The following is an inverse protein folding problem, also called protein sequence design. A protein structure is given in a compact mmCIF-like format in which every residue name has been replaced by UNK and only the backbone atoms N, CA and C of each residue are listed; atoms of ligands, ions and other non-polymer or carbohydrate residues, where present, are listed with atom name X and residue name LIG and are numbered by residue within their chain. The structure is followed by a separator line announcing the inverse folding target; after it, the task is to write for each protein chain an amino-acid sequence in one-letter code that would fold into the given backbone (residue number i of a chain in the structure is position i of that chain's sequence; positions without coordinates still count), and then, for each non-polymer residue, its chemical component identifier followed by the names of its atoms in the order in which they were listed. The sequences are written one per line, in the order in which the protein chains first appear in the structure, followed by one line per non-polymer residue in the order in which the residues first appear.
data_IF_628732431626
#
_entry.id   IF_628732431626
#
_cell.length_a   1.000
_cell.length_b   1.000
_cell.length_c   1.000
_cell.angle_alpha   90.00
_cell.angle_beta   90.00
_cell.angle_gamma   90.00
#
_symmetry.space_group_name_H-M   'P 1'
#
loop_
_entity.id
_entity.type
_entity.pdbx_description
1 polymer ?
#
# COMPACT_ATOMS: atom_id res chain seq x y z
N UNK A 1 21.98 -1.15 -31.19
CA UNK A 1 20.89 -1.99 -30.58
C UNK A 1 21.34 -2.25 -29.39
N UNK A 2 21.73 -1.48 -28.34
CA UNK A 2 22.58 -2.20 -26.91
C UNK A 2 21.24 -2.51 -26.50
N UNK A 3 21.59 -4.38 -26.41
CA UNK A 3 20.55 -5.13 -25.09
C UNK A 3 20.38 -4.46 -23.60
N UNK A 4 19.57 -3.78 -23.63
CA UNK A 4 19.33 -3.42 -22.21
C UNK A 4 19.16 -4.64 -21.27
N UNK A 5 19.81 -5.20 -20.99
CA UNK A 5 19.78 -6.75 -19.74
C UNK A 5 18.33 -6.59 -19.20
N UNK A 6 17.24 -6.86 -19.32
CA UNK A 6 16.07 -6.97 -18.21
C UNK A 6 16.03 -7.14 -16.60
N UNK A 7 16.23 -5.75 -16.03
CA UNK A 7 16.85 -5.82 -14.71
C UNK A 7 15.16 -6.10 -13.80
N UNK A 8 15.29 -7.29 -13.34
CA UNK A 8 14.25 -7.82 -12.62
C UNK A 8 13.78 -7.06 -11.07
N UNK A 9 12.35 -6.80 -11.40
CA UNK A 9 11.61 -5.20 -9.99
C UNK A 9 12.24 -6.23 -8.95
N UNK A 10 12.68 -5.47 -8.24
CA UNK A 10 12.68 -5.88 -6.77
C UNK A 10 11.96 -5.13 -5.88
N UNK A 11 11.29 -5.94 -5.18
CA UNK A 11 9.72 -5.87 -3.98
C UNK A 11 9.71 -5.77 -2.62
N UNK A 12 9.65 -5.17 -1.71
CA UNK A 12 10.22 -5.01 -0.69
C UNK A 12 9.15 -6.42 0.07
N UNK A 13 8.07 -6.87 -0.06
CA UNK A 13 7.33 -7.57 0.66
C UNK A 13 6.61 -6.99 2.13
N UNK A 14 6.27 -5.96 2.13
CA UNK A 14 5.81 -5.00 2.78
C UNK A 14 4.52 -5.53 3.31
N UNK A 15 4.05 -5.68 4.91
CA UNK A 15 3.30 -5.97 5.52
C UNK A 15 2.58 -4.73 6.18
N UNK A 16 1.23 -5.11 6.43
CA UNK A 16 0.39 -3.69 7.20
C UNK A 16 0.52 -4.17 8.27
N UNK A 17 0.73 -3.18 9.58
CA UNK A 17 0.71 -3.20 11.07
C UNK A 17 -0.58 -4.17 10.91
N UNK A 18 -0.98 -5.15 12.45
CA UNK A 18 -1.68 -5.45 13.29
C UNK A 18 -3.17 -4.39 12.79
N UNK A 19 -4.57 -4.66 13.19
CA UNK A 19 -5.05 -3.77 13.54
C UNK A 19 -5.13 -3.20 15.17
N UNK A 20 -5.49 -2.05 15.20
CA UNK A 20 -5.69 -2.13 17.14
C UNK A 20 -7.37 -2.66 17.25
N UNK A 21 -7.49 -3.49 18.76
CA UNK A 21 -8.22 -3.63 19.33
C UNK A 21 -9.13 -2.52 20.00
N UNK A 22 -9.85 -2.22 20.09
CA UNK A 22 -10.90 -1.39 20.78
C UNK A 22 -11.84 -2.02 21.57
N UNK A 23 -12.12 -1.42 23.13
CA UNK A 23 -13.84 -1.78 23.54
C UNK A 23 -15.06 -0.99 22.60
N UNK A 24 -15.89 -1.68 22.36
CA UNK A 24 -17.20 -1.00 22.21
C UNK A 24 -17.67 -1.82 22.85
N UNK A 25 -19.50 -0.73 22.83
CA UNK A 25 -20.46 -1.66 23.89
C UNK A 25 -21.39 -1.93 22.22
N UNK A 26 -21.90 -3.35 22.66
CA UNK A 26 -23.18 -3.62 22.06
C UNK A 26 -24.77 -3.23 22.01
N UNK A 27 -25.70 -3.81 21.61
CA UNK A 27 -26.68 -3.59 21.66
C UNK A 27 -27.73 -3.95 22.59
N UNK A 28 -26.91 -4.80 23.63
CA UNK A 28 -27.44 -5.45 24.96
C UNK A 28 -26.78 -4.36 26.08
N UNK A 29 -25.77 -3.32 25.67
CA UNK A 29 -24.97 -2.86 26.62
C UNK A 29 -23.95 -3.64 27.11
N UNK A 30 -23.12 -4.60 26.34
CA UNK A 30 -22.05 -5.30 26.78
C UNK A 30 -21.00 -4.85 26.30
N UNK A 31 -19.88 -4.88 27.08
CA UNK A 31 -18.72 -4.71 26.28
C UNK A 31 -18.45 -5.73 25.53
N UNK A 32 -17.55 -5.63 24.79
CA UNK A 32 -16.92 -6.38 23.98
C UNK A 32 -15.21 -5.73 23.01
N UNK A 33 -14.40 -6.71 23.03
CA UNK A 33 -13.12 -6.16 21.97
C UNK A 33 -13.45 -6.35 20.51
N UNK A 34 -13.12 -5.37 19.73
CA UNK A 34 -13.67 -5.23 18.20
C UNK A 34 -12.34 -4.48 17.35
N UNK A 35 -11.74 -5.28 16.72
CA UNK A 35 -10.60 -5.32 15.52
C UNK A 35 -10.95 -4.03 14.62
N UNK A 36 -10.46 -3.25 15.15
CA UNK A 36 -10.41 -1.75 14.12
C UNK A 36 -9.40 -1.60 13.17
N UNK A 37 -9.67 -1.62 12.00
CA UNK A 37 -8.54 -1.45 10.87
C UNK A 37 -8.75 0.05 10.65
N UNK A 38 -7.95 1.11 10.39
CA UNK A 38 -7.47 1.99 10.41
C UNK A 38 -7.09 2.06 8.83
N UNK A 39 -7.30 3.51 8.69
CA UNK A 39 -6.19 3.90 7.49
C UNK A 39 -5.17 4.60 7.51
N UNK A 40 -4.11 3.70 6.82
CA UNK A 40 -2.63 3.85 6.91
C UNK A 40 -2.41 5.44 5.83
N UNK A 41 -1.38 6.00 6.13
CA UNK A 41 -0.53 6.84 5.23
C UNK A 41 0.34 6.02 4.41
N UNK A 42 0.05 6.05 2.90
CA UNK A 42 1.22 5.14 2.08
C UNK A 42 2.07 6.36 1.19
N UNK A 43 3.42 6.64 1.51
CA UNK A 43 3.75 7.93 0.43
C UNK A 43 5.04 6.87 -0.37
N UNK A 44 4.50 7.81 -1.67
CA UNK A 44 5.07 7.16 -2.95
C UNK A 44 5.76 8.18 -3.20
N UNK A 45 7.52 7.70 -3.12
CA UNK A 45 8.33 8.33 -3.52
C UNK A 45 9.24 7.99 -5.48
N UNK A 46 9.18 9.14 -6.23
CA UNK A 46 9.64 8.56 -7.78
C UNK A 46 11.16 9.29 -7.52
N UNK A 47 12.60 8.61 -7.87
CA UNK A 47 14.04 9.79 -7.86
C UNK A 47 13.84 10.85 -6.91
N UNK A 48 13.44 10.27 -5.23
CA UNK A 48 13.38 10.55 -4.19
C UNK A 48 12.91 12.00 -3.61
N UNK A 49 11.43 12.32 -4.81
CA UNK A 49 10.71 13.22 -4.47
C UNK A 49 9.29 12.36 -4.22
N UNK A 50 9.07 13.26 -3.60
CA UNK A 50 7.62 12.83 -3.13
C UNK A 50 6.60 12.95 -3.94
N UNK A 51 5.81 11.66 -4.64
CA UNK A 51 4.82 12.15 -6.15
C UNK A 51 3.42 12.38 -5.63
N UNK A 52 2.83 11.56 -4.09
CA UNK A 52 1.72 11.79 -3.50
C UNK A 52 1.63 10.87 -2.12
N UNK A 53 0.91 10.72 -1.29
CA UNK A 53 0.43 10.24 0.00
C UNK A 53 -0.89 9.77 -0.18
N UNK A 54 -1.08 8.59 -0.04
CA UNK A 54 -2.40 8.35 -0.34
C UNK A 54 -2.84 7.60 1.14
N UNK A 55 -4.27 8.16 1.42
CA UNK A 55 -4.88 6.88 2.73
C UNK A 55 -5.78 5.51 2.71
N UNK A 56 -4.86 4.27 2.85
CA UNK A 56 -4.64 2.94 2.33
C UNK A 56 -5.26 1.88 3.31
N UNK A 57 -5.27 1.30 2.96
CA UNK A 57 -6.27 -0.10 4.32
C UNK A 57 -4.99 -0.87 3.89
N UNK A 58 -3.55 -0.74 3.56
CA UNK A 58 -2.18 -1.01 3.88
C UNK A 58 -2.22 -2.47 3.39
N UNK A 59 -3.48 -2.81 2.66
CA UNK A 59 -2.68 -4.65 2.37
C UNK A 59 -2.17 -3.89 0.44
N UNK A 60 -1.53 -5.14 0.07
CA UNK A 60 -0.45 -4.76 -0.76
C UNK A 60 -0.01 -3.22 -1.61
N UNK A 61 0.61 -3.09 -0.67
CA UNK A 61 1.40 -1.72 -1.19
C UNK A 61 1.97 -1.65 -2.45
N UNK A 62 2.54 -2.80 -2.51
CA UNK A 62 3.78 -2.91 -3.51
C UNK A 62 2.53 -2.92 -5.16
N UNK A 63 1.55 -3.81 -4.88
CA UNK A 63 0.47 -3.92 -6.00
C UNK A 63 -0.47 -2.59 -6.41
N UNK A 64 -0.36 -1.87 -5.44
CA UNK A 64 -0.74 -0.04 -4.59
C UNK A 64 -0.41 0.64 -5.92
N UNK A 65 1.48 0.28 -5.70
CA UNK A 65 2.20 1.70 -5.98
C UNK A 65 2.27 1.33 -7.54
N UNK A 66 2.16 0.34 -8.16
CA UNK A 66 2.76 -0.17 -9.33
C UNK A 66 1.78 0.15 -10.36
N UNK A 67 0.26 -0.05 -9.53
CA UNK A 67 -0.90 0.36 -9.85
C UNK A 67 -1.08 1.96 -10.31
N UNK A 68 -1.00 2.81 -9.70
CA UNK A 68 -1.01 4.22 -9.29
C UNK A 68 0.21 4.43 -10.26
N UNK A 69 1.41 4.48 -9.99
CA UNK A 69 2.23 4.88 -11.14
C UNK A 69 2.15 4.30 -12.74
N UNK A 70 1.36 3.30 -13.06
CA UNK A 70 0.95 2.92 -14.44
C UNK A 70 -0.29 3.83 -14.59
N UNK A 71 -1.27 3.99 -13.73
CA UNK A 71 -2.58 4.88 -13.99
C UNK A 71 -2.26 6.27 -13.97
N UNK A 72 -1.02 7.11 -13.57
CA UNK A 72 -0.26 7.98 -13.95
C UNK A 72 0.04 8.30 -14.48
N UNK A 73 0.38 7.25 -15.27
CA UNK A 73 1.32 7.66 -16.55
C UNK A 73 2.84 7.45 -17.05
N UNK A 74 3.48 7.52 -14.99
CA UNK A 74 4.76 6.94 -14.89
C UNK A 74 5.46 6.00 -15.37
N UNK A 75 4.35 4.70 -15.63
CA UNK A 75 5.48 4.04 -16.30
C UNK A 75 4.15 2.94 -16.88
N UNK A 76 4.20 2.72 -18.26
CA UNK A 76 3.31 2.25 -19.42
C UNK A 76 3.42 0.61 -19.47
N UNK A 77 4.27 -0.29 -19.00
CA UNK A 77 4.92 -1.80 -18.88
C UNK A 77 5.57 -2.13 -18.04
N UNK A 78 4.89 -3.19 -16.84
CA UNK A 78 5.71 -4.24 -16.31
C UNK A 78 6.91 -4.90 -16.94
N UNK A 79 7.73 -4.82 -16.60
CA UNK A 79 8.95 -5.48 -17.54
C UNK A 79 8.69 -7.32 -17.50
N UNK A 80 8.68 -7.77 -18.69
CA UNK A 80 8.59 -9.42 -19.28
C UNK A 80 9.63 -9.60 -19.09
#
# INVERSE_FOLDING_TARGET
MVSNKTKKLIISKSKRPPSNEIEVIDEYGDKRCFPITGELPLTIYVDKKEVVTLMTLGHYPESLVIGYLRNQGFINHLMN
#
